data_IF_941992768613
#
_entry.id   IF_941992768613
#
_cell.length_a   1.000
_cell.length_b   1.000
_cell.length_c   1.000
_cell.angle_alpha   90.00
_cell.angle_beta   90.00
_cell.angle_gamma   90.00
#
_symmetry.space_group_name_H-M   'P 1'
#
loop_
_entity.id
_entity.type
_entity.pdbx_description
1 polymer ?
#
# COMPACT_ATOMS: atom_id res chain seq x y z
N UNK A 1 33.19 -46.41 -40.33
CA UNK A 1 34.55 -46.71 -39.73
C UNK A 1 34.73 -46.30 -38.53
N UNK A 2 34.55 -46.41 -37.06
CA UNK A 2 35.77 -47.43 -36.40
C UNK A 2 36.84 -46.97 -35.83
N UNK A 3 37.17 -47.29 -34.34
CA UNK A 3 36.86 -47.81 -33.94
C UNK A 3 37.68 -46.98 -32.12
N UNK A 4 36.80 -46.83 -30.98
CA UNK A 4 36.85 -47.59 -30.00
C UNK A 4 38.12 -47.09 -28.90
N UNK A 5 38.24 -47.05 -27.38
CA UNK A 5 38.52 -46.71 -26.26
C UNK A 5 39.51 -47.58 -26.42
N UNK A 6 40.54 -46.94 -25.16
CA UNK A 6 41.35 -47.62 -24.29
C UNK A 6 41.43 -46.91 -23.07
N UNK A 7 41.46 -47.80 -21.86
CA UNK A 7 40.83 -47.48 -20.59
C UNK A 7 42.48 -47.93 -20.05
N UNK A 8 42.93 -46.96 -19.01
CA UNK A 8 44.07 -47.67 -18.29
C UNK A 8 43.93 -47.06 -16.58
N UNK A 9 43.90 -48.07 -15.32
CA UNK A 9 43.58 -48.06 -14.30
C UNK A 9 44.97 -47.86 -13.61
N UNK A 10 45.50 -46.89 -12.82
CA UNK A 10 46.25 -47.16 -11.82
C UNK A 10 46.08 -46.39 -10.84
N UNK A 11 45.67 -47.72 -9.20
CA UNK A 11 45.81 -47.55 -8.27
C UNK A 11 46.02 -46.84 -7.02
N UNK A 12 45.59 -46.97 -5.93
CA UNK A 12 45.00 -46.58 -4.81
C UNK A 12 46.33 -46.61 -3.87
N UNK A 13 46.96 -45.86 -3.07
CA UNK A 13 47.76 -45.87 -1.94
C UNK A 13 46.64 -44.99 -0.86
N UNK A 14 46.29 -45.89 0.35
CA UNK A 14 45.69 -45.48 1.87
C UNK A 14 46.77 -45.14 2.57
N UNK A 15 46.65 -44.59 3.52
CA UNK A 15 47.46 -43.98 4.65
C UNK A 15 46.39 -43.43 5.47
N UNK A 16 46.60 -44.64 7.01
CA UNK A 16 45.99 -44.76 7.87
C UNK A 16 45.91 -43.86 9.28
N UNK A 17 44.99 -43.73 9.89
CA UNK A 17 44.85 -43.23 11.00
C UNK A 17 45.47 -43.97 12.01
N UNK A 18 45.95 -42.97 12.90
CA UNK A 18 46.29 -43.73 14.80
C UNK A 18 44.82 -42.95 15.87
N UNK A 19 43.99 -43.91 16.59
CA UNK A 19 43.16 -43.71 17.27
C UNK A 19 43.67 -44.39 19.21
N UNK A 20 43.52 -43.55 19.81
CA UNK A 20 43.80 -43.79 21.62
C UNK A 20 44.54 -43.86 22.09
N UNK A 21 44.90 -43.54 23.06
CA UNK A 21 45.45 -43.65 24.72
C UNK A 21 44.68 -43.06 25.45
N UNK A 22 43.96 -43.64 26.74
CA UNK A 22 43.13 -42.94 27.60
C UNK A 22 43.90 -42.22 28.69
N UNK A 23 43.58 -41.49 29.45
CA UNK A 23 43.44 -41.20 31.21
C UNK A 23 42.24 -40.91 31.34
N UNK A 24 42.14 -41.85 32.21
CA UNK A 24 40.91 -41.93 33.59
C UNK A 24 40.97 -41.14 34.33
N UNK A 25 40.50 -40.56 35.00
CA UNK A 25 40.48 -39.73 36.70
C UNK A 25 38.79 -39.40 36.68
N UNK A 26 38.94 -40.30 37.77
CA UNK A 26 37.47 -40.48 38.13
C UNK A 26 36.99 -39.64 39.54
N UNK A 27 36.14 -39.27 39.50
CA UNK A 27 35.70 -38.72 41.36
C UNK A 27 36.20 -37.25 41.71
N UNK A 28 35.12 -36.12 41.94
CA UNK A 28 34.46 -35.79 43.39
C UNK A 28 33.02 -35.01 42.77
N UNK A 29 31.99 -35.61 43.39
CA UNK A 29 30.47 -34.55 43.30
C UNK A 29 30.65 -33.66 43.95
N UNK A 30 30.58 -32.29 43.91
CA UNK A 30 29.64 -31.55 44.18
C UNK A 30 28.73 -30.88 43.96
N UNK A 31 27.62 -31.46 44.78
CA UNK A 31 26.39 -30.91 44.28
C UNK A 31 26.24 -29.64 44.33
N UNK A 32 25.86 -29.37 42.71
CA UNK A 32 25.32 -27.35 43.24
C UNK A 32 23.99 -27.68 42.78
N UNK A 33 23.31 -27.12 43.72
CA UNK A 33 21.36 -27.21 43.81
C UNK A 33 21.29 -25.87 43.30
N UNK A 34 20.90 -26.30 41.41
CA UNK A 34 20.23 -25.74 40.53
C UNK A 34 18.85 -24.97 40.62
N UNK A 35 19.18 -23.58 41.24
CA UNK A 35 17.88 -23.24 41.53
C UNK A 35 17.64 -22.62 39.89
N UNK A 36 16.04 -22.50 40.00
CA UNK A 36 15.44 -22.50 38.39
C UNK A 36 15.80 -21.21 37.85
N UNK A 37 16.20 -20.85 37.36
CA UNK A 37 15.97 -19.03 37.04
C UNK A 37 14.61 -19.12 36.22
N UNK A 38 13.88 -17.91 37.14
CA UNK A 38 12.81 -17.84 35.79
C UNK A 38 12.94 -17.03 34.74
N UNK A 39 12.67 -17.29 33.77
CA UNK A 39 12.68 -17.13 32.45
C UNK A 39 11.91 -15.87 32.80
N UNK A 40 12.38 -14.46 32.17
CA UNK A 40 12.12 -13.21 31.76
C UNK A 40 11.84 -13.28 30.80
N UNK A 41 10.25 -13.07 31.32
CA UNK A 41 9.43 -12.70 29.73
C UNK A 41 9.71 -11.53 29.37
N UNK A 42 10.69 -11.17 28.40
CA UNK A 42 10.79 -10.09 27.52
C UNK A 42 9.32 -9.89 27.39
N UNK A 43 8.60 -9.47 27.80
CA UNK A 43 7.74 -8.56 27.51
C UNK A 43 8.05 -7.78 25.82
N UNK A 44 7.88 -8.23 24.87
CA UNK A 44 8.78 -7.24 23.39
C UNK A 44 7.38 -6.00 23.87
N UNK A 45 8.15 -4.97 24.22
CA UNK A 45 7.00 -3.50 24.06
C UNK A 45 7.27 -3.17 22.72
N UNK A 46 6.14 -3.94 22.22
CA UNK A 46 5.62 -3.26 20.56
C UNK A 46 5.14 -2.24 21.06
N UNK A 47 6.13 -0.87 21.15
CA UNK A 47 5.78 0.36 21.29
C UNK A 47 4.66 0.69 19.47
N UNK A 48 3.50 0.32 19.77
CA UNK A 48 2.54 1.37 18.95
C UNK A 48 2.67 2.78 19.08
N UNK A 49 3.89 3.12 17.90
CA UNK A 49 3.77 3.99 18.55
C UNK A 49 2.76 5.15 17.36
N UNK A 50 1.63 5.67 18.16
CA UNK A 50 0.55 6.62 18.02
C UNK A 50 1.04 7.67 16.98
N UNK A 51 0.20 8.16 16.19
CA UNK A 51 -0.02 9.68 15.56
C UNK A 51 0.81 10.18 16.40
N UNK A 52 2.01 10.73 15.71
CA UNK A 52 2.92 11.84 16.12
C UNK A 52 2.61 13.44 15.82
N UNK A 53 3.23 13.93 16.73
CA UNK A 53 2.86 15.58 16.64
C UNK A 53 4.45 16.14 16.57
N UNK A 54 4.91 16.84 15.20
CA UNK A 54 5.91 16.78 14.90
C UNK A 54 5.89 18.60 14.85
N UNK A 55 6.99 19.22 15.30
CA UNK A 55 7.24 20.51 14.87
C UNK A 55 8.32 21.48 13.76
N UNK A 56 7.24 21.75 13.45
CA UNK A 56 8.06 22.71 12.00
C UNK A 56 8.13 24.20 12.23
N UNK A 57 9.03 24.16 12.56
CA UNK A 57 9.63 25.84 12.84
C UNK A 57 8.70 26.64 14.08
N UNK A 58 8.34 25.43 15.00
CA UNK A 58 7.18 26.46 15.55
C UNK A 58 6.17 25.86 16.10
N UNK A 59 5.71 25.38 14.90
CA UNK A 59 4.03 25.09 13.99
C UNK A 59 4.44 23.41 14.88
N UNK A 60 3.38 22.98 15.58
CA UNK A 60 3.14 21.70 15.56
C UNK A 60 2.22 21.16 14.88
N UNK A 61 2.87 20.35 14.11
CA UNK A 61 1.13 19.36 13.05
C UNK A 61 1.05 17.86 13.30
N UNK A 62 -0.11 17.18 13.02
CA UNK A 62 -0.29 15.58 13.30
C UNK A 62 0.38 15.20 12.25
N UNK A 63 1.57 14.42 12.34
CA UNK A 63 2.08 13.42 11.48
C UNK A 63 1.72 12.47 11.65
N UNK A 64 1.34 11.46 10.57
CA UNK A 64 1.06 9.85 10.42
C UNK A 64 2.19 9.07 9.80
N UNK A 65 2.74 7.87 10.04
CA UNK A 65 3.39 7.14 9.44
C UNK A 65 3.16 5.85 9.05
N UNK A 66 3.53 5.13 8.13
CA UNK A 66 3.52 3.66 7.78
C UNK A 66 3.03 2.67 8.96
N UNK A 67 4.13 2.67 9.84
CA UNK A 67 4.04 2.20 10.95
C UNK A 67 2.47 2.04 12.05
N UNK A 68 1.81 3.48 11.83
CA UNK A 68 0.39 3.32 12.05
C UNK A 68 -0.85 2.74 11.45
N UNK A 69 -0.38 2.23 10.27
CA UNK A 69 -1.04 0.69 9.76
C UNK A 69 -0.16 -0.05 9.43
N UNK A 70 0.48 -0.81 9.64
CA UNK A 70 0.50 -2.42 8.93
C UNK A 70 -0.37 -2.51 8.39
N UNK A 71 0.12 -3.67 7.44
CA UNK A 71 -0.49 -4.42 6.64
C UNK A 71 -2.19 -5.05 7.29
N UNK A 72 -1.74 -5.76 8.47
CA UNK A 72 -3.30 -6.97 9.25
C UNK A 72 -4.11 -5.93 9.20
N UNK A 73 -3.64 -4.19 9.78
CA UNK A 73 -4.69 -3.33 9.83
C UNK A 73 -5.21 -2.47 8.78
N UNK A 74 -4.53 -2.28 7.93
CA UNK A 74 -5.19 -2.09 6.37
C UNK A 74 -6.43 -3.03 5.76
N UNK A 75 -5.48 -4.53 5.83
CA UNK A 75 -6.49 -5.23 5.47
C UNK A 75 -7.71 -5.32 6.26
N UNK A 76 -7.85 -4.81 7.94
CA UNK A 76 -9.18 -5.29 8.28
C UNK A 76 -10.23 -3.88 8.12
N UNK A 77 -9.04 -3.08 8.41
CA UNK A 77 -10.22 -1.90 7.68
C UNK A 77 -10.07 -1.57 6.73
N UNK A 78 -10.28 -2.04 5.33
CA UNK A 78 -11.08 -2.30 4.18
C UNK A 78 -11.23 -3.83 3.69
N UNK A 79 -11.48 -4.59 4.38
CA UNK A 79 -12.20 -6.46 4.30
C UNK A 79 -13.50 -6.32 3.92
N UNK A 80 -14.27 -5.32 4.13
CA UNK A 80 -15.24 -5.11 3.29
C UNK A 80 -15.22 -4.60 1.63
N UNK A 81 -14.72 -3.68 1.63
CA UNK A 81 -14.44 -2.74 0.62
C UNK A 81 -13.93 -3.06 -0.47
N UNK A 82 -14.58 -2.97 -1.93
CA UNK A 82 -13.86 -3.05 -3.26
C UNK A 82 -13.11 -1.48 -3.51
N UNK A 83 -11.72 -1.11 -3.84
CA UNK A 83 -10.98 -0.16 -4.29
C UNK A 83 -10.96 -0.10 -5.49
N UNK A 84 -11.86 0.58 -5.74
CA UNK A 84 -12.13 0.76 -7.38
C UNK A 84 -11.34 1.80 -8.05
N UNK A 85 -10.21 1.98 -8.57
CA UNK A 85 -9.81 2.87 -9.41
C UNK A 85 -9.89 3.25 -10.51
N UNK A 86 -10.30 4.17 -11.17
CA UNK A 86 -11.07 4.52 -11.78
C UNK A 86 -9.58 5.61 -13.21
N UNK A 87 -8.92 5.02 -14.07
CA UNK A 87 -7.91 4.87 -14.72
C UNK A 87 -6.56 4.68 -14.39
N UNK A 88 -5.46 3.95 -15.28
CA UNK A 88 -4.19 3.45 -14.93
C UNK A 88 -3.56 4.50 -15.75
N UNK A 89 -3.41 5.52 -15.49
CA UNK A 89 -2.55 6.54 -15.90
C UNK A 89 -1.39 6.25 -14.56
N UNK A 90 -0.36 7.08 -14.45
CA UNK A 90 0.62 6.82 -13.58
C UNK A 90 0.26 6.80 -12.19
N UNK A 91 -0.87 7.63 -11.44
CA UNK A 91 -1.30 7.93 -10.34
C UNK A 91 -2.13 6.54 -10.54
N UNK A 92 -2.72 6.31 -11.09
CA UNK A 92 -4.04 5.32 -10.79
C UNK A 92 -3.05 3.69 -10.49
N UNK A 93 -2.44 3.63 -12.19
CA UNK A 93 -1.18 2.31 -12.06
C UNK A 93 -0.66 1.84 -10.43
N UNK A 94 -0.13 3.14 -10.36
CA UNK A 94 1.24 3.75 -8.88
C UNK A 94 0.25 2.98 -7.65
N UNK A 95 -0.93 3.70 -7.14
CA UNK A 95 -1.49 3.20 -5.93
C UNK A 95 -2.92 1.77 -6.50
N UNK A 96 -2.80 1.67 -7.48
CA UNK A 96 -3.41 0.52 -7.54
C UNK A 96 -2.71 -0.70 -7.23
N UNK A 97 -1.29 -0.94 -7.76
CA UNK A 97 -0.63 -1.60 -8.07
C UNK A 97 0.50 -2.35 -6.17
N UNK A 98 0.18 -1.11 -5.55
CA UNK A 98 0.78 -0.85 -4.41
C UNK A 98 -0.13 -1.68 -3.16
N UNK A 99 -1.93 -1.30 -3.45
CA UNK A 99 -2.98 -1.74 -2.64
C UNK A 99 -2.94 -3.08 -3.02
N UNK A 100 -2.62 -3.24 -4.44
CA UNK A 100 -2.93 -4.91 -5.10
C UNK A 100 -1.79 -5.46 -3.96
N UNK A 101 -0.92 -5.07 -3.81
CA UNK A 101 0.49 -6.17 -3.10
C UNK A 101 0.50 -5.95 -1.77
N UNK A 102 -0.40 -4.90 -0.79
CA UNK A 102 -1.26 -4.75 0.47
C UNK A 102 -2.17 -6.07 0.63
N UNK A 103 -2.88 -6.53 -0.48
CA UNK A 103 -3.82 -7.86 -0.58
C UNK A 103 -5.40 -7.14 -0.14
N UNK A 104 -5.01 -5.89 -0.67
CA UNK A 104 -6.38 -5.52 -0.78
C UNK A 104 -7.45 -5.83 -2.17
N UNK A 105 -8.92 -5.92 -1.76
CA UNK A 105 -9.44 -6.43 -3.10
C UNK A 105 -9.63 -5.08 -3.62
N UNK A 106 -9.27 -4.58 -4.88
CA UNK A 106 -8.51 -3.74 -6.01
C UNK A 106 -9.47 -4.29 -7.37
N UNK A 107 -10.11 -2.95 -7.93
CA UNK A 107 -10.73 -3.43 -8.87
C UNK A 107 -10.42 -2.32 -10.09
N UNK A 108 -10.11 -2.29 -11.35
CA UNK A 108 -9.85 -1.21 -12.14
C UNK A 108 -10.75 -1.33 -13.27
N UNK A 109 -11.11 0.16 -13.40
CA UNK A 109 -12.18 0.81 -13.76
C UNK A 109 -11.49 1.53 -14.98
N UNK A 110 -11.14 1.31 -16.35
CA UNK A 110 -10.41 1.78 -17.52
C UNK A 110 -11.60 2.30 -19.12
N UNK A 111 -11.31 2.82 -19.65
CA UNK A 111 -11.32 2.55 -20.97
C UNK A 111 -10.82 1.69 -21.23
N UNK A 112 -10.92 0.60 -22.61
CA UNK A 112 -10.72 0.06 -23.75
C UNK A 112 -9.97 1.21 -24.40
N UNK A 113 -8.04 0.46 -24.91
CA UNK A 113 -6.94 1.41 -25.27
C UNK A 113 -5.88 1.44 -24.41
N UNK A 114 -4.94 2.37 -24.90
CA UNK A 114 -3.04 1.45 -24.53
C UNK A 114 -3.58 1.05 -22.59
N UNK A 115 -3.93 2.12 -21.97
CA UNK A 115 -3.76 1.83 -20.72
C UNK A 115 -4.79 0.88 -19.99
N UNK A 116 -5.90 0.14 -20.97
CA UNK A 116 -6.50 -1.09 -20.54
C UNK A 116 -5.54 -2.28 -20.71
N UNK A 117 -4.65 -2.24 -21.93
CA UNK A 117 -3.68 -2.91 -22.44
C UNK A 117 -2.63 -3.25 -21.37
N UNK A 118 -2.07 -2.55 -21.21
CA UNK A 118 -1.57 -1.77 -19.85
C UNK A 118 -1.63 -2.41 -18.78
N UNK A 119 -2.82 -2.20 -18.35
CA UNK A 119 -3.54 -3.47 -17.38
C UNK A 119 -3.40 -4.55 -16.90
N UNK A 120 -4.15 -5.29 -18.48
CA UNK A 120 -3.67 -6.83 -18.65
C UNK A 120 -1.84 -6.87 -18.31
N UNK A 121 -1.50 -6.31 -19.42
CA UNK A 121 0.57 -6.79 -19.12
C UNK A 121 0.05 -6.89 -17.85
N UNK A 122 -0.24 -6.03 -16.81
CA UNK A 122 0.20 -6.12 -15.32
C UNK A 122 -0.21 -7.19 -14.12
N UNK A 123 -1.30 -7.92 -15.04
CA UNK A 123 -2.01 -8.94 -14.63
C UNK A 123 -3.75 -8.71 -13.79
N UNK A 124 -4.09 -7.28 -14.47
CA UNK A 124 -5.13 -7.51 -14.42
C UNK A 124 -6.26 -7.90 -15.22
N UNK A 125 -7.62 -8.62 -14.87
CA UNK A 125 -7.91 -10.17 -15.29
C UNK A 125 -9.33 -9.22 -16.18
N UNK A 126 -9.42 -9.24 -17.44
CA UNK A 126 -11.04 -8.11 -18.08
C UNK A 126 -12.05 -9.60 -17.12
N UNK A 127 -13.35 -8.60 -16.78
CA UNK A 127 -14.42 -9.37 -16.10
C UNK A 127 -14.35 -9.94 -15.09
N UNK A 128 -12.85 -9.87 -13.79
CA UNK A 128 -12.41 -10.23 -12.73
C UNK A 128 -11.88 -9.50 -12.28
N UNK A 129 -11.13 -8.35 -12.39
CA UNK A 129 -10.91 -7.29 -11.62
C UNK A 129 -10.16 -5.87 -12.61
N UNK A 130 -10.66 -6.07 -13.75
CA UNK A 130 -10.75 -5.35 -14.52
C UNK A 130 -12.09 -4.84 -15.60
N UNK A 131 -12.42 -3.69 -15.86
CA UNK A 131 -14.10 -3.25 -16.17
C UNK A 131 -14.04 -2.14 -16.83
N UNK A 132 -15.03 -1.83 -17.75
CA UNK A 132 -15.17 -0.47 -17.78
C UNK A 132 -15.88 0.28 -16.71
N UNK A 133 -15.64 1.59 -17.19
CA UNK A 133 -15.63 2.51 -15.97
C UNK A 133 -16.85 2.80 -14.94
N UNK A 134 -17.82 2.10 -15.82
CA UNK A 134 -19.23 2.34 -15.23
C UNK A 134 -19.80 1.40 -14.46
N UNK A 135 -19.23 -0.54 -14.92
CA UNK A 135 -19.57 -1.41 -14.07
C UNK A 135 -18.24 -1.27 -12.91
N UNK A 136 -17.24 -0.85 -12.78
CA UNK A 136 -15.96 -0.62 -11.80
C UNK A 136 -16.60 -0.09 -11.03
N UNK A 137 -17.57 1.35 -11.12
CA UNK A 137 -18.24 2.18 -10.29
C UNK A 137 -19.28 1.55 -9.32
N UNK A 138 -20.40 0.97 -10.37
CA UNK A 138 -21.39 -0.46 -9.72
C UNK A 138 -20.88 -1.54 -8.85
N UNK A 139 -19.60 -1.65 -8.84
CA UNK A 139 -19.09 -2.67 -7.90
C UNK A 139 -18.25 -2.49 -6.49
N UNK A 140 -17.52 -1.44 -6.69
CA UNK A 140 -16.45 -0.62 -5.95
C UNK A 140 -17.64 0.20 -4.72
N UNK A 141 -17.12 0.00 -3.72
CA UNK A 141 -18.22 1.16 -2.23
C UNK A 141 -16.59 1.60 -2.43
N UNK A 142 -15.46 1.82 -2.69
CA UNK A 142 -14.50 3.20 -2.49
C UNK A 142 -13.75 3.27 -3.84
N UNK A 143 -14.47 4.45 -4.68
CA UNK A 143 -14.25 4.80 -5.89
C UNK A 143 -13.13 5.71 -5.98
N UNK A 144 -11.81 5.46 -6.55
CA UNK A 144 -10.97 6.18 -6.59
C UNK A 144 -10.79 6.93 -7.80
N UNK A 145 -11.17 8.33 -7.85
CA UNK A 145 -11.19 8.84 -9.13
C UNK A 145 -9.93 9.05 -9.32
N UNK A 146 -8.87 8.95 -10.39
CA UNK A 146 -7.53 8.91 -10.61
C UNK A 146 -7.31 9.16 -12.32
N UNK A 147 -8.26 9.56 -12.48
CA UNK A 147 -8.13 10.22 -14.08
C UNK A 147 -7.72 11.62 -13.93
N UNK A 148 -6.96 11.78 -15.35
CA UNK A 148 -6.65 12.89 -15.37
C UNK A 148 -8.14 14.45 -14.96
N UNK A 149 -7.81 15.86 -14.84
CA UNK A 149 -8.99 16.20 -14.04
C UNK A 149 -10.12 16.67 -15.32
N UNK A 150 -9.13 16.87 -16.18
CA UNK A 150 -10.49 17.05 -17.69
C UNK A 150 -11.31 15.44 -18.00
N UNK A 151 -10.56 14.42 -17.45
CA UNK A 151 -11.61 13.02 -17.46
C UNK A 151 -12.71 13.43 -16.41
N UNK A 152 -12.08 13.59 -15.01
CA UNK A 152 -12.89 13.34 -14.16
C UNK A 152 -13.78 14.37 -14.28
N UNK A 153 -13.77 16.04 -14.66
CA UNK A 153 -14.99 16.70 -15.69
C UNK A 153 -16.23 16.08 -16.53
N UNK A 154 -15.01 15.52 -17.66
CA UNK A 154 -16.30 14.89 -18.92
C UNK A 154 -16.81 13.52 -18.56
N UNK A 155 -16.44 12.93 -17.64
CA UNK A 155 -16.74 12.02 -17.25
C UNK A 155 -17.99 11.79 -15.57
N UNK A 156 -17.88 12.90 -15.23
CA UNK A 156 -18.75 13.28 -14.03
C UNK A 156 -20.11 12.77 -14.20
N UNK A 157 -20.93 13.00 -15.34
CA UNK A 157 -22.20 12.06 -15.39
C UNK A 157 -22.61 11.31 -15.01
N UNK A 158 -21.51 10.46 -16.08
CA UNK A 158 -21.30 8.79 -15.55
C UNK A 158 -21.01 8.14 -14.72
N UNK A 159 -20.36 8.61 -13.56
CA UNK A 159 -19.60 8.12 -12.77
C UNK A 159 -20.43 8.85 -11.72
N UNK A 160 -21.25 9.67 -11.64
CA UNK A 160 -22.01 10.24 -10.38
C UNK A 160 -23.11 9.67 -9.98
N UNK A 161 -23.94 8.37 -10.91
CA UNK A 161 -25.29 7.71 -10.52
C UNK A 161 -24.77 6.94 -9.61
N UNK A 162 -23.84 6.33 -9.63
CA UNK A 162 -22.62 5.22 -8.69
C UNK A 162 -22.55 5.47 -7.50
N UNK A 163 -22.28 7.27 -6.89
CA UNK A 163 -21.99 7.84 -5.88
C UNK A 163 -23.04 7.46 -4.76
N UNK A 164 -23.40 6.26 -4.46
CA UNK A 164 -24.62 6.60 -3.46
C UNK A 164 -23.96 6.26 -2.23
N UNK A 165 -24.74 6.78 -1.15
CA UNK A 165 -24.93 6.43 0.60
C UNK A 165 -23.89 5.53 0.99
N UNK A 166 -23.40 5.44 1.76
CA UNK A 166 -22.50 4.71 2.18
C UNK A 166 -21.08 4.56 1.38
N UNK A 167 -20.95 5.22 0.61
CA UNK A 167 -19.59 4.90 -0.59
C UNK A 167 -18.54 5.79 -0.33
N UNK A 168 -17.77 6.01 -0.63
CA UNK A 168 -16.60 6.75 -0.31
C UNK A 168 -16.26 7.65 -1.60
N UNK A 169 -15.72 8.38 -2.02
CA UNK A 169 -15.09 8.90 -2.93
C UNK A 169 -13.80 9.47 -2.37
N UNK A 170 -12.45 9.29 -3.16
CA UNK A 170 -11.15 9.37 -3.17
C UNK A 170 -10.72 10.68 -4.43
N UNK A 171 -9.74 11.31 -3.99
CA UNK A 171 -8.76 11.72 -5.00
C UNK A 171 -7.84 11.63 -4.77
N UNK A 172 -6.58 12.27 -5.54
CA UNK A 172 -5.45 12.63 -5.19
C UNK A 172 -4.54 13.82 -5.64
N UNK A 173 -5.89 14.68 -6.10
CA UNK A 173 -5.64 16.04 -6.26
C UNK A 173 -6.93 16.71 -5.99
N UNK A 174 -7.20 17.79 -5.64
CA UNK A 174 -8.51 18.63 -5.64
C UNK A 174 -9.29 19.27 -6.67
N UNK A 175 -8.58 19.41 -7.65
CA UNK A 175 -8.51 20.25 -8.70
C UNK A 175 -10.04 20.39 -8.69
N UNK A 176 -10.81 19.01 -9.48
CA UNK A 176 -11.89 18.98 -9.89
C UNK A 176 -13.07 19.72 -9.11
N UNK A 177 -12.91 19.15 -7.34
CA UNK A 177 -13.92 19.77 -6.57
C UNK A 177 -13.90 20.84 -5.92
N UNK A 178 -12.88 21.76 -6.06
CA UNK A 178 -12.55 23.09 -5.31
C UNK A 178 -12.49 24.22 -7.00
N UNK A 179 -12.31 24.01 -8.06
CA UNK A 179 -12.87 24.28 -9.16
C UNK A 179 -14.38 23.76 -9.73
N UNK A 180 -15.57 22.89 -8.88
CA UNK A 180 -16.17 22.81 -9.24
C UNK A 180 -17.41 23.74 -9.97
N UNK A 181 -17.18 25.03 -10.09
CA UNK A 181 -17.93 25.81 -10.94
C UNK A 181 -17.46 25.69 -12.10
N UNK A 182 -16.25 25.35 -12.92
CA UNK A 182 -15.69 25.02 -14.32
C UNK A 182 -15.53 23.80 -14.37
N UNK A 183 -15.47 22.47 -13.54
CA UNK A 183 -15.18 21.54 -13.96
C UNK A 183 -16.66 21.05 -13.82
N UNK A 184 -17.90 20.87 -13.07
CA UNK A 184 -18.89 20.66 -12.61
C UNK A 184 -19.11 18.98 -11.59
N UNK A 185 -17.77 19.05 -11.38
CA UNK A 185 -17.18 17.74 -10.34
C UNK A 185 -18.04 18.30 -9.13
N UNK A 186 -19.74 18.01 -9.02
CA UNK A 186 -20.00 18.34 -7.42
C UNK A 186 -20.43 16.76 -6.70
N UNK A 187 -19.62 16.37 -5.77
CA UNK A 187 -20.04 15.13 -4.94
C UNK A 187 -21.21 14.89 -3.81
N UNK A 188 -22.18 13.93 -4.16
CA UNK A 188 -23.36 13.89 -3.24
C UNK A 188 -22.96 14.18 -2.03
N UNK A 189 -23.77 14.70 -1.28
CA UNK A 189 -23.64 15.05 0.26
C UNK A 189 -24.12 13.75 1.48
N UNK A 190 -24.25 12.78 0.67
CA UNK A 190 -24.82 11.74 1.41
C UNK A 190 -23.24 10.65 1.66
N UNK A 191 -22.14 10.77 0.54
CA UNK A 191 -20.85 9.93 1.28
C UNK A 191 -20.11 10.33 1.53
N UNK A 192 -19.11 9.79 2.06
CA UNK A 192 -17.54 10.43 1.82
C UNK A 192 -16.65 10.75 1.08
N UNK A 193 -15.88 11.92 1.43
CA UNK A 193 -15.20 12.64 0.30
C UNK A 193 -13.97 12.93 0.78
N UNK A 194 -13.20 12.21 0.18
CA UNK A 194 -11.47 12.14 0.89
C UNK A 194 -10.70 12.20 -0.37
N UNK A 195 -9.60 13.16 -0.05
CA UNK A 195 -8.37 13.29 -0.67
C UNK A 195 -7.03 12.69 0.09
N UNK A 196 -6.10 11.80 -0.09
CA UNK A 196 -4.19 11.54 -0.59
C UNK A 196 -3.71 12.16 -1.85
N UNK A 197 -3.01 12.98 -1.32
CA UNK A 197 -2.05 13.60 -2.59
C UNK A 197 -0.24 13.48 -2.26
N UNK A 198 0.03 12.18 -2.65
CA UNK A 198 1.61 11.76 -2.79
C UNK A 198 2.14 12.93 -3.39
N UNK A 199 3.29 13.34 -2.65
CA UNK A 199 4.00 14.30 -3.78
C UNK A 199 5.00 14.19 -4.62
N UNK A 200 4.52 12.96 -5.36
CA UNK A 200 5.69 12.79 -6.54
C UNK A 200 4.47 12.20 -7.59
N UNK A 201 5.30 11.64 -8.60
CA UNK A 201 4.90 10.68 -9.95
C UNK A 201 4.48 9.90 -9.29
N UNK A 202 3.34 9.03 -9.93
CA UNK A 202 2.75 7.62 -9.97
C UNK A 202 3.95 6.30 -10.26
N UNK A 203 4.77 6.51 -10.94
CA UNK A 203 5.89 5.70 -11.07
C UNK A 203 6.97 5.81 -10.14
N UNK A 204 7.00 7.28 -9.42
CA UNK A 204 7.75 7.29 -8.21
C UNK A 204 6.91 6.50 -7.32
N UNK A 205 6.10 6.56 -6.74
CA UNK A 205 5.45 6.01 -5.28
C UNK A 205 5.24 4.66 -5.79
N UNK A 206 5.02 4.10 -7.10
CA UNK A 206 5.26 2.93 -7.28
C UNK A 206 6.79 2.55 -6.91
N UNK A 207 7.59 2.89 -7.35
CA UNK A 207 9.05 2.68 -7.50
C UNK A 207 10.24 2.60 -5.72
N UNK A 208 9.61 3.51 -5.31
CA UNK A 208 9.82 3.70 -3.87
C UNK A 208 8.94 2.59 -2.86
N UNK A 209 7.73 2.32 -3.15
CA UNK A 209 6.89 1.58 -2.13
C UNK A 209 7.74 -0.01 -2.33
N UNK A 210 8.05 -0.42 -3.86
CA UNK A 210 8.84 -1.38 -3.98
C UNK A 210 10.09 -1.85 -3.55
N UNK A 211 10.46 -0.62 -3.17
CA UNK A 211 12.13 -0.52 -2.42
C UNK A 211 11.62 -0.52 -0.72
N UNK A 212 10.20 -0.48 -0.30
CA UNK A 212 10.16 -0.74 0.82
C UNK A 212 10.21 1.01 1.96
N UNK A 213 10.09 1.87 0.82
CA UNK A 213 10.23 3.14 1.23
C UNK A 213 9.09 4.00 0.93
N UNK A 214 8.56 5.13 1.10
CA UNK A 214 7.33 5.64 0.88
C UNK A 214 7.76 7.16 0.51
N UNK A 215 6.96 8.04 -0.23
CA UNK A 215 7.20 9.61 -0.67
C UNK A 215 6.22 10.15 0.58
N UNK A 216 6.38 11.55 0.95
CA UNK A 216 5.24 12.47 1.94
C UNK A 216 4.11 12.52 0.90
N UNK A 217 3.31 12.64 1.74
CA UNK A 217 2.10 12.92 1.21
C UNK A 217 0.86 13.78 2.21
N UNK A 218 -0.04 14.76 1.56
CA UNK A 218 -1.25 15.07 2.23
C UNK A 218 -2.52 14.17 2.37
N UNK A 219 -3.11 14.40 3.48
CA UNK A 219 -4.47 13.93 3.52
C UNK A 219 -5.33 14.75 3.81
N UNK A 220 -6.25 14.65 3.37
CA UNK A 220 -7.51 15.48 3.44
C UNK A 220 -9.14 15.24 3.90
N UNK A 221 -9.82 15.45 4.23
CA UNK A 221 -11.09 15.08 4.02
C UNK A 221 -12.37 16.60 3.95
N UNK A 222 -12.97 16.00 3.19
CA UNK A 222 -13.94 17.23 2.30
C UNK A 222 -15.02 17.23 3.04
N UNK A 223 -15.57 15.92 3.20
CA UNK A 223 -16.77 14.92 3.59
C UNK A 223 -16.80 14.29 4.40
N UNK A 224 -17.48 14.19 5.83
CA UNK A 224 -17.38 12.92 6.06
C UNK A 224 -18.52 12.64 7.07
N UNK A 225 -19.18 12.04 6.50
CA UNK A 225 -20.88 11.45 6.69
C UNK A 225 -20.99 9.95 7.29
N UNK A 226 -19.45 9.39 7.16
CA UNK A 226 -19.83 7.81 8.31
C UNK A 226 -18.54 8.10 9.97
N UNK A 227 -18.43 9.26 9.44
CA UNK A 227 -17.47 9.60 11.03
C UNK A 227 -15.83 8.85 11.04
N UNK A 228 -16.06 8.46 9.31
CA UNK A 228 -14.56 7.65 9.42
C UNK A 228 -13.78 7.87 8.49
N UNK A 229 -14.35 9.24 7.91
CA UNK A 229 -13.57 9.35 6.67
C UNK A 229 -12.24 9.76 6.88
N UNK A 230 -11.57 10.26 8.13
CA UNK A 230 -10.33 10.50 7.96
C UNK A 230 -9.43 9.41 8.58
N UNK A 231 -9.90 8.58 9.35
CA UNK A 231 -9.64 7.26 9.68
C UNK A 231 -8.71 6.28 8.13
N UNK A 232 -9.76 6.11 7.64
CA UNK A 232 -10.08 5.76 6.01
C UNK A 232 -9.17 6.33 5.23
N UNK A 233 -9.00 7.68 4.79
CA UNK A 233 -8.07 8.61 3.98
C UNK A 233 -6.59 8.21 4.61
N UNK A 234 -6.11 8.49 6.24
CA UNK A 234 -4.83 8.11 6.28
C UNK A 234 -4.82 6.51 5.74
N UNK A 235 -5.67 5.33 6.44
CA UNK A 235 -4.73 4.11 5.95
C UNK A 235 -5.18 3.51 4.38
N UNK A 236 -5.27 5.03 3.30
CA UNK A 236 -5.16 5.04 2.39
C UNK A 236 -4.38 4.70 1.75
N UNK A 237 -4.06 6.50 2.43
CA UNK A 237 -2.85 7.07 1.98
C UNK A 237 -0.95 5.91 2.41
N UNK A 238 -1.26 5.32 3.36
CA UNK A 238 -0.87 4.12 3.45
C UNK A 238 -0.32 3.33 2.86
N UNK A 239 -1.30 2.88 2.72
CA UNK A 239 -1.49 1.34 1.61
C UNK A 239 -1.36 2.05 0.26
N UNK A 240 -1.69 3.30 -0.54
CA UNK A 240 -0.88 3.77 -1.38
C UNK A 240 0.58 4.36 -2.03
N UNK A 241 1.19 3.79 -0.80
CA UNK A 241 2.34 3.93 -0.67
C UNK A 241 3.28 5.26 0.46
N UNK A 242 2.54 6.04 0.52
CA UNK A 242 2.54 7.42 1.47
C UNK A 242 3.74 6.89 2.59
N UNK A 243 4.69 7.39 2.87
CA UNK A 243 5.91 7.12 4.40
C UNK A 243 5.47 8.03 5.51
N UNK A 244 4.89 9.00 5.05
CA UNK A 244 4.50 10.16 6.18
C UNK A 244 3.23 11.03 5.24
N UNK A 245 2.36 11.21 6.16
CA UNK A 245 1.02 11.76 5.96
C UNK A 245 0.88 12.92 7.12
N UNK A 246 0.88 14.24 6.42
CA UNK A 246 0.36 15.35 6.65
C UNK A 246 -1.23 15.84 6.76
N UNK A 247 -2.04 16.40 7.40
CA UNK A 247 -3.00 17.21 7.48
C UNK A 247 -3.07 18.53 6.29
N UNK A 248 -4.15 18.12 5.81
CA UNK A 248 -4.49 19.74 4.89
C UNK A 248 -6.13 19.50 4.45
N UNK A 249 -6.28 20.54 3.81
CA UNK A 249 -7.77 20.76 3.41
C UNK A 249 -7.32 20.57 1.39
N UNK A 250 -8.58 20.52 0.88
CA UNK A 250 -8.61 20.44 -0.19
C UNK A 250 -8.26 21.71 -1.17
N UNK A 251 -8.58 22.73 -0.48
CA UNK A 251 -7.94 23.90 -1.11
C UNK A 251 -6.85 24.56 -1.01
N UNK A 252 -6.41 23.90 0.15
CA UNK A 252 -4.54 24.32 0.36
C UNK A 252 -4.04 23.16 -0.47
N UNK A 253 -4.62 22.18 -0.67
CA UNK A 253 -3.92 20.88 -1.30
C UNK A 253 -3.89 21.43 -2.56
N UNK A 254 -4.53 21.74 -3.66
CA UNK A 254 -5.14 22.22 -4.62
C UNK A 254 -4.04 23.59 -5.07
N UNK A 255 -4.22 24.60 -3.78
CA UNK A 255 -3.01 25.83 -4.37
C UNK A 255 -1.63 25.58 -4.19
N UNK A 256 -1.14 24.54 -3.17
CA UNK A 256 -0.07 24.54 -2.89
C UNK A 256 0.67 23.86 -4.19
N UNK A 257 -0.20 22.89 -4.98
CA UNK A 257 0.61 22.24 -5.53
C UNK A 257 0.17 22.40 -7.24
N UNK A 258 -0.58 23.69 -7.79
CA UNK A 258 -0.50 24.31 -8.48
C UNK A 258 0.47 25.47 -8.74
N UNK A 259 0.83 25.83 -8.36
CA UNK A 259 2.22 26.88 -7.78
C UNK A 259 3.36 26.29 -7.92
#
# INVERSE_FOLDING_TARGET
MSFAARTALRQLTRVAAPTARSFSVMARSAAITHVPRAAACKVAFTQTRGVKTMDFGGTKEVVYERSDYPAAKLQETFKDDTLTVLGYGPMGRGQALNLRDNKLNVIIGSRKGASWDKAVSEGWVPGKNLFEINEACERGTVIMNLLSDAAQSKLWNEIKPYLTKGKTLYFSHGFSVIYAEDTGVVPPKDIDVILVAPKCSGTTVRNLFLEGRGINGSVAVYQDVSGKAKERAVALGVGVGTGYLYETTFKNEVYSDLY
#
